data_IF_996007621768
#
_entry.id   IF_996007621768
#
_cell.length_a   1.000
_cell.length_b   1.000
_cell.length_c   1.000
_cell.angle_alpha   90.00
_cell.angle_beta   90.00
_cell.angle_gamma   90.00
#
_symmetry.space_group_name_H-M   'P 1'
#
loop_
_entity.id
_entity.type
_entity.pdbx_description
1 polymer ?
#
# COMPACT_ATOMS: atom_id res chain seq x y z
N UNK A 1 -30.31 6.39 14.06
CA UNK A 1 -30.46 6.03 12.91
C UNK A 1 -30.21 7.81 11.91
N UNK A 2 -29.90 7.82 10.95
CA UNK A 2 -29.85 8.89 10.42
C UNK A 2 -31.22 8.69 8.94
N UNK A 3 -32.23 9.66 9.08
CA UNK A 3 -33.38 9.51 8.32
C UNK A 3 -33.14 9.64 6.96
N UNK A 4 -33.68 9.08 5.94
CA UNK A 4 -33.69 9.49 4.31
C UNK A 4 -33.13 10.36 4.34
N UNK A 5 -33.48 11.61 4.50
CA UNK A 5 -33.59 13.13 4.09
C UNK A 5 -32.66 13.88 4.36
N UNK A 6 -31.83 13.14 5.46
CA UNK A 6 -30.38 13.33 6.24
C UNK A 6 -29.03 12.89 5.56
N UNK A 7 -29.70 11.73 5.25
CA UNK A 7 -28.33 10.89 3.93
C UNK A 7 -28.36 11.68 2.69
N UNK A 8 -29.11 11.91 2.17
CA UNK A 8 -29.45 12.41 0.67
C UNK A 8 -28.44 13.95 1.09
N UNK A 9 -28.94 14.70 2.07
CA UNK A 9 -28.37 15.79 2.08
C UNK A 9 -26.77 15.93 2.53
N UNK A 10 -26.33 14.77 3.57
CA UNK A 10 -24.81 14.00 4.03
C UNK A 10 -24.56 13.78 2.08
N UNK A 11 -25.12 13.12 1.39
CA UNK A 11 -24.85 12.86 0.39
C UNK A 11 -24.41 13.68 -0.71
N UNK A 12 -25.33 14.89 -0.67
CA UNK A 12 -24.87 15.89 -1.91
C UNK A 12 -24.39 16.97 -1.32
N UNK A 13 -24.10 17.06 0.36
CA UNK A 13 -22.89 18.14 0.68
C UNK A 13 -21.69 17.37 0.15
N UNK A 14 -21.49 16.33 0.60
CA UNK A 14 -20.16 15.60 0.83
C UNK A 14 -20.02 15.57 -1.02
N UNK A 15 -20.56 14.98 -1.97
CA UNK A 15 -20.30 15.36 -3.41
C UNK A 15 -20.01 16.63 -3.83
N UNK A 16 -20.92 17.85 -3.22
CA UNK A 16 -20.20 18.94 -4.04
C UNK A 16 -19.27 19.77 -3.49
N UNK A 17 -18.69 19.22 -2.21
CA UNK A 17 -17.50 19.69 -1.50
C UNK A 17 -16.17 19.19 -2.16
N UNK A 18 -16.77 18.03 -2.17
CA UNK A 18 -15.51 17.42 -3.37
C UNK A 18 -15.35 18.06 -4.54
N UNK A 19 -16.46 18.18 -5.43
CA UNK A 19 -16.10 18.48 -6.45
C UNK A 19 -15.89 20.55 -6.52
N UNK A 20 -16.06 20.67 -5.49
CA UNK A 20 -15.59 22.62 -5.24
C UNK A 20 -14.65 23.36 -4.44
N UNK A 21 -14.46 22.03 -3.52
CA UNK A 21 -13.32 22.46 -2.53
C UNK A 21 -14.04 23.42 -1.36
N UNK A 22 -15.18 24.17 -1.63
CA UNK A 22 -15.83 25.32 -0.90
C UNK A 22 -16.86 24.64 -0.04
N UNK A 23 -16.92 25.44 1.66
CA UNK A 23 -17.60 24.71 2.43
C UNK A 23 -18.94 25.18 1.84
N UNK A 24 -20.07 24.30 1.99
CA UNK A 24 -20.88 24.33 1.40
C UNK A 24 -22.42 24.88 1.88
N UNK A 25 -22.84 26.08 1.75
CA UNK A 25 -24.12 26.65 2.04
C UNK A 25 -25.63 25.96 2.61
N UNK A 26 -26.25 26.58 2.90
CA UNK A 26 -27.21 25.85 2.98
C UNK A 26 -28.37 26.24 1.87
N UNK A 27 -28.54 27.64 1.69
CA UNK A 27 -28.93 27.81 0.32
C UNK A 27 -28.04 27.07 -1.42
N UNK A 28 -27.05 26.69 -1.33
CA UNK A 28 -26.65 26.00 -2.19
C UNK A 28 -27.07 24.54 -2.34
N UNK A 29 -27.14 23.86 -1.17
CA UNK A 29 -27.60 22.91 -1.00
C UNK A 29 -29.23 22.29 -1.12
N UNK A 30 -30.15 23.34 -0.98
CA UNK A 30 -31.12 23.69 -1.52
C UNK A 30 -31.41 23.73 -2.82
N UNK A 31 -30.63 24.19 -3.73
CA UNK A 31 -30.61 24.05 -5.05
C UNK A 31 -29.91 22.94 -5.59
N UNK A 32 -28.88 22.39 -4.92
CA UNK A 32 -28.67 21.13 -5.28
C UNK A 32 -29.02 19.35 -5.25
N UNK A 33 -29.47 19.70 -4.28
CA UNK A 33 -29.97 18.28 -3.39
C UNK A 33 -30.95 17.75 -4.08
N UNK A 34 -31.76 18.22 -4.80
CA UNK A 34 -33.22 17.64 -5.74
C UNK A 34 -34.44 17.51 -4.63
N UNK A 35 -33.85 17.58 -3.57
CA UNK A 35 -34.78 18.27 -2.14
C UNK A 35 -35.68 18.87 -2.51
N UNK A 36 -37.24 19.10 -2.43
CA UNK A 36 -37.72 20.64 -2.28
C UNK A 36 -38.06 20.99 -1.09
N UNK A 37 -37.08 21.38 -0.65
CA UNK A 37 -36.54 21.65 0.95
C UNK A 37 -36.56 22.65 0.87
N UNK A 38 -36.98 23.62 1.99
CA UNK A 38 -36.65 25.33 2.19
C UNK A 38 -34.98 25.51 2.82
N UNK A 39 -34.30 26.48 2.25
CA UNK A 39 -33.48 26.94 3.03
C UNK A 39 -33.06 26.42 4.54
N UNK A 40 -34.28 26.89 4.94
CA UNK A 40 -34.46 27.05 6.45
C UNK A 40 -34.32 25.43 7.24
N UNK A 41 -35.50 24.42 6.20
CA UNK A 41 -35.34 23.34 6.87
C UNK A 41 -33.67 22.35 6.38
N UNK A 42 -33.48 22.89 5.71
CA UNK A 42 -31.70 21.91 5.38
C UNK A 42 -30.84 22.93 6.82
N UNK A 43 -31.00 24.13 7.10
CA UNK A 43 -30.16 24.23 8.09
C UNK A 43 -30.55 23.83 9.71
N UNK A 44 -31.55 23.41 9.52
CA UNK A 44 -32.11 22.36 10.65
C UNK A 44 -31.15 21.14 10.89
N UNK A 45 -31.63 20.51 9.18
CA UNK A 45 -30.84 19.15 9.18
C UNK A 45 -29.22 19.39 9.12
N UNK A 46 -28.56 20.19 8.58
CA UNK A 46 -27.13 20.49 8.85
C UNK A 46 -27.10 20.87 10.74
N UNK A 47 -27.21 21.51 11.13
CA UNK A 47 -27.61 21.70 11.92
C UNK A 47 -27.05 19.84 13.11
N UNK A 48 -28.19 19.04 13.00
CA UNK A 48 -28.49 17.56 13.27
C UNK A 48 -27.30 17.05 12.66
N UNK A 49 -26.72 17.12 11.53
CA UNK A 49 -25.94 16.59 10.84
C UNK A 49 -24.24 16.78 11.88
N UNK A 50 -23.90 18.33 12.21
CA UNK A 50 -23.13 18.99 12.61
C UNK A 50 -23.16 18.02 14.18
N UNK A 51 -24.17 18.47 14.68
CA UNK A 51 -24.03 17.41 16.29
C UNK A 51 -23.80 15.77 16.08
N UNK A 52 -23.98 15.35 15.35
CA UNK A 52 -23.64 13.69 14.61
C UNK A 52 -22.21 13.50 14.74
N UNK A 53 -21.48 14.55 14.44
CA UNK A 53 -20.00 15.22 14.23
C UNK A 53 -20.04 14.42 12.78
N UNK A 54 -20.62 14.42 11.69
CA UNK A 54 -21.13 14.08 10.05
C UNK A 54 -20.13 15.39 9.59
N UNK A 55 -20.43 16.40 9.48
CA UNK A 55 -20.06 17.72 9.65
C UNK A 55 -19.31 18.81 10.39
N UNK A 56 -18.79 19.28 9.42
CA UNK A 56 -18.45 21.03 10.68
C UNK A 56 -18.47 22.21 10.04
N UNK A 57 -18.31 23.23 10.45
CA UNK A 57 -18.04 24.74 10.07
C UNK A 57 -16.77 25.15 10.45
N UNK A 58 -15.99 24.92 9.31
CA UNK A 58 -14.20 25.65 9.24
C UNK A 58 -13.98 27.09 9.96
N UNK A 59 -15.51 28.22 9.67
CA UNK A 59 -15.35 29.45 10.17
C UNK A 59 -16.52 29.86 10.94
N UNK A 60 -16.97 30.50 11.50
CA UNK A 60 -18.61 31.02 12.27
C UNK A 60 -19.12 31.58 11.47
N UNK A 61 -18.88 31.95 9.82
CA UNK A 61 -20.18 32.35 8.91
C UNK A 61 -20.07 31.87 7.50
N UNK A 62 -18.91 30.29 7.84
CA UNK A 62 -18.57 29.66 6.80
C UNK A 62 -19.97 28.32 6.63
N UNK A 63 -19.80 27.92 5.01
CA UNK A 63 -21.21 26.85 5.07
C UNK A 63 -20.59 25.56 5.72
N UNK A 64 -20.81 24.74 5.50
CA UNK A 64 -20.33 23.41 6.23
C UNK A 64 -19.39 22.24 5.54
N UNK A 65 -18.26 21.71 5.94
CA UNK A 65 -17.38 20.48 5.02
C UNK A 65 -17.65 19.11 5.69
N UNK A 66 -17.61 18.36 5.69
CA UNK A 66 -17.58 16.64 5.79
C UNK A 66 -16.83 16.29 6.87
N UNK A 67 -16.81 15.79 7.36
CA UNK A 67 -15.46 14.79 8.53
C UNK A 67 -15.15 13.83 8.23
N UNK A 68 -14.19 12.94 8.48
CA UNK A 68 -13.73 12.12 8.04
C UNK A 68 -15.18 10.61 8.42
N UNK A 69 -15.47 10.68 9.56
CA UNK A 69 -16.98 10.48 9.77
C UNK A 69 -17.55 10.06 9.16
N UNK A 70 -18.16 11.88 8.22
CA UNK A 70 -19.42 12.29 7.12
C UNK A 70 -18.94 11.85 5.91
N UNK A 71 -17.46 11.55 5.69
CA UNK A 71 -17.00 10.92 4.50
C UNK A 71 -17.45 8.83 4.54
N UNK A 72 -16.84 8.76 5.30
CA UNK A 72 -16.96 7.07 5.73
C UNK A 72 -18.38 6.98 5.46
N UNK A 73 -19.22 7.37 6.25
CA UNK A 73 -20.83 7.16 5.85
C UNK A 73 -21.39 7.29 4.52
N UNK A 74 -20.89 8.49 3.50
CA UNK A 74 -20.82 8.56 2.35
C UNK A 74 -20.34 7.51 1.40
N UNK A 75 -19.34 6.78 1.89
CA UNK A 75 -18.15 6.06 1.12
C UNK A 75 -19.18 4.33 1.91
N UNK A 76 -19.64 4.28 2.48
CA UNK A 76 -20.34 3.00 2.95
C UNK A 76 -21.93 3.29 2.24
N UNK A 77 -22.83 4.08 1.88
CA UNK A 77 -23.58 4.36 1.48
C UNK A 77 -23.45 4.40 -0.29
N UNK A 78 -22.89 4.57 -0.49
CA UNK A 78 -21.77 4.00 -2.16
C UNK A 78 -21.66 2.61 -2.43
N UNK A 79 -21.13 2.14 -1.43
CA UNK A 79 -20.82 1.17 -2.03
C UNK A 79 -21.84 -0.08 -1.95
N UNK A 80 -22.72 0.16 -0.77
CA UNK A 80 -23.74 -0.68 -0.67
C UNK A 80 -24.92 -0.31 -2.24
N UNK A 81 -24.60 0.76 -2.88
CA UNK A 81 -25.85 1.64 -3.95
C UNK A 81 -25.50 1.07 -5.38
N UNK A 82 -24.39 0.64 -5.74
CA UNK A 82 -23.91 1.04 -7.18
C UNK A 82 -22.47 -0.04 -7.82
N UNK A 83 -23.31 -0.81 -8.81
CA UNK A 83 -22.20 -1.69 -9.47
C UNK A 83 -22.73 -1.55 -11.04
N UNK A 84 -22.19 0.20 -10.84
CA UNK A 84 -22.09 0.32 -12.58
C UNK A 84 -20.58 0.79 -13.30
N UNK A 85 -20.32 -0.02 -14.03
CA UNK A 85 -18.96 -0.12 -14.99
C UNK A 85 -18.65 1.26 -15.79
N UNK A 86 -18.15 2.13 -14.90
CA UNK A 86 -18.07 3.35 -15.45
C UNK A 86 -16.71 3.71 -16.14
N UNK A 87 -16.10 2.52 -16.17
CA UNK A 87 -14.49 2.67 -16.50
C UNK A 87 -14.90 0.56 -17.62
N UNK A 88 -15.16 1.39 -18.51
CA UNK A 88 -15.02 -0.20 -19.69
C UNK A 88 -13.10 -0.29 -19.77
N UNK A 89 -12.97 -1.37 -19.28
CA UNK A 89 -11.48 -1.95 -19.38
C UNK A 89 -10.69 -1.98 -20.79
N UNK A 90 -11.40 -1.25 -21.57
CA UNK A 90 -11.25 -0.97 -23.26
C UNK A 90 -10.81 0.53 -23.40
N UNK A 91 -10.98 1.37 -21.84
CA UNK A 91 -10.48 3.11 -22.63
C UNK A 91 -9.34 2.89 -21.74
N UNK A 92 -8.93 2.13 -20.73
CA UNK A 92 -7.65 1.74 -20.01
C UNK A 92 -6.27 0.78 -20.83
N UNK A 93 -6.59 1.59 -22.38
CA UNK A 93 -5.83 1.07 -23.17
C UNK A 93 -4.18 0.09 -22.89
N UNK A 94 -4.47 -0.71 -23.29
CA UNK A 94 -3.53 -1.91 -23.96
C UNK A 94 -2.13 -1.37 -23.58
N UNK A 95 -1.69 -0.50 -22.45
CA UNK A 95 -0.34 -0.92 -21.77
C UNK A 95 -0.30 -2.14 -21.17
N UNK A 96 0.11 -3.06 -22.25
CA UNK A 96 -0.41 -4.62 -21.92
C UNK A 96 1.35 -4.34 -21.01
N UNK A 97 0.79 -4.80 -19.56
CA UNK A 97 1.96 -4.87 -18.15
C UNK A 97 2.20 -6.10 -18.64
N UNK A 98 3.90 -6.18 -19.51
CA UNK A 98 4.75 -6.95 -20.02
C UNK A 98 4.61 -7.93 -18.71
N UNK A 99 4.72 -9.19 -19.38
CA UNK A 99 4.69 -10.27 -17.76
C UNK A 99 5.91 -10.91 -17.93
N UNK A 100 6.67 -10.36 -18.82
CA UNK A 100 8.22 -11.00 -18.42
C UNK A 100 9.13 -10.70 -17.13
N UNK A 101 8.64 -9.65 -16.98
CA UNK A 101 9.67 -8.72 -15.62
C UNK A 101 8.46 -8.39 -14.54
N UNK A 102 8.29 -8.95 -13.60
CA UNK A 102 7.42 -8.87 -12.38
C UNK A 102 7.50 -7.17 -11.79
N UNK A 103 8.78 -7.33 -11.58
CA UNK A 103 8.97 -5.38 -11.12
C UNK A 103 8.60 -4.82 -12.03
N UNK A 104 8.78 -4.70 -13.04
CA UNK A 104 8.04 -3.57 -14.49
C UNK A 104 6.63 -3.83 -14.47
N UNK A 105 5.66 -5.07 -14.18
CA UNK A 105 4.59 -5.12 -13.54
C UNK A 105 4.51 -3.84 -12.55
N UNK A 106 4.90 -4.04 -11.60
CA UNK A 106 4.31 -3.00 -10.23
C UNK A 106 4.83 -2.04 -11.01
N UNK A 107 5.78 -1.40 -11.73
CA UNK A 107 5.95 0.13 -11.61
C UNK A 107 5.06 0.26 -12.83
N UNK A 108 5.05 -0.17 -13.57
CA UNK A 108 3.74 0.72 -14.51
C UNK A 108 2.36 0.19 -13.84
N UNK A 109 1.54 -0.55 -12.85
CA UNK A 109 0.75 -0.16 -11.73
C UNK A 109 0.68 0.72 -11.61
N UNK A 110 1.53 1.39 -10.38
CA UNK A 110 1.85 2.32 -9.46
C UNK A 110 1.84 3.46 -10.55
N UNK A 111 2.47 3.48 -11.77
CA UNK A 111 2.33 4.84 -12.32
C UNK A 111 0.97 4.55 -13.02
N UNK A 112 0.33 3.55 -13.41
CA UNK A 112 -1.26 3.72 -14.04
C UNK A 112 -2.12 4.29 -12.77
N UNK A 113 -2.23 3.49 -11.22
CA UNK A 113 -3.22 4.25 -10.78
C UNK A 113 -2.85 6.05 -10.10
N UNK A 114 -0.92 6.45 -10.24
CA UNK A 114 -0.96 7.85 -10.39
C UNK A 114 -1.90 8.83 -11.08
N UNK A 115 -1.84 8.04 -12.80
CA UNK A 115 -1.97 8.81 -13.85
C UNK A 115 -3.36 9.15 -13.98
N UNK A 116 -3.85 8.14 -13.45
CA UNK A 116 -5.95 7.59 -13.68
C UNK A 116 -6.32 8.74 -12.35
N UNK A 117 -5.88 8.43 -11.05
CA UNK A 117 -6.32 9.20 -10.40
C UNK A 117 -6.03 10.72 -10.01
N UNK A 118 -4.34 10.66 -10.38
CA UNK A 118 -4.18 12.29 -10.34
C UNK A 118 -3.55 12.35 -8.67
N UNK A 119 -3.58 11.39 -8.18
CA UNK A 119 -3.26 10.93 -6.75
C UNK A 119 -1.42 10.44 -6.40
N UNK A 120 -1.17 9.35 -5.22
CA UNK A 120 -0.22 8.80 -5.02
C UNK A 120 -0.86 7.41 -5.53
N UNK A 121 -0.02 6.48 -6.46
CA UNK A 121 0.35 5.32 -6.60
C UNK A 121 1.26 4.69 -5.95
N UNK A 122 0.47 3.49 -5.34
CA UNK A 122 1.03 2.59 -4.77
C UNK A 122 1.27 1.30 -4.94
N UNK A 123 2.48 0.26 -4.90
CA UNK A 123 2.20 -0.74 -4.70
C UNK A 123 3.43 -1.44 -3.73
N UNK A 124 2.64 -2.78 -2.95
CA UNK A 124 4.00 -3.46 -2.49
C UNK A 124 3.99 -4.45 -3.52
N UNK A 125 5.30 -4.94 -3.65
CA UNK A 125 5.51 -6.10 -4.57
C UNK A 125 4.93 -7.11 -3.39
N UNK A 126 5.33 -8.45 -3.78
CA UNK A 126 4.77 -9.91 -3.49
C UNK A 126 6.13 -10.27 -2.17
N UNK A 127 5.61 -10.29 -1.17
CA UNK A 127 6.50 -10.96 -0.58
C UNK A 127 7.62 -12.29 -0.86
N UNK A 128 8.34 -12.03 -1.17
CA UNK A 128 9.60 -13.69 -1.88
C UNK A 128 9.58 -14.18 -0.52
N UNK A 129 9.61 -15.36 -0.94
CA UNK A 129 9.66 -16.84 -0.21
C UNK A 129 11.04 -16.55 0.75
N UNK A 130 11.11 -16.27 1.81
CA UNK A 130 12.45 -16.18 2.83
C UNK A 130 12.62 -17.69 2.90
N UNK A 131 11.79 -18.56 2.58
CA UNK A 131 12.64 -20.14 2.76
C UNK A 131 13.45 -20.38 1.72
N UNK A 132 14.75 -20.69 1.74
CA UNK A 132 15.62 -21.31 0.80
C UNK A 132 15.70 -23.00 0.81
N UNK A 133 15.36 -23.45 -0.51
CA UNK A 133 15.77 -24.80 -0.81
C UNK A 133 17.46 -25.10 -0.52
N UNK A 134 18.65 -23.89 -1.26
CA UNK A 134 19.68 -24.62 -1.60
C UNK A 134 20.42 -22.90 -0.76
N UNK A 135 21.71 -23.39 -0.73
CA UNK A 135 22.53 -22.26 -0.27
C UNK A 135 23.67 -22.45 -0.93
N UNK A 136 24.77 -21.69 -1.20
CA UNK A 136 26.29 -22.05 -1.92
C UNK A 136 26.70 -20.65 -1.48
N UNK A 137 28.00 -20.95 -1.61
CA UNK A 137 29.37 -19.78 -1.51
C UNK A 137 30.48 -20.24 -2.35
N UNK A 138 30.66 -18.90 -3.27
CA UNK A 138 31.95 -19.01 -4.36
C UNK A 138 32.80 -17.95 -3.67
N UNK A 139 34.19 -18.29 -3.52
CA UNK A 139 35.19 -17.64 -3.13
C UNK A 139 35.53 -16.34 -4.28
N UNK A 140 35.39 -15.37 -4.34
CA UNK A 140 35.46 -13.84 -5.14
C UNK A 140 36.61 -13.82 -5.28
N UNK A 141 37.46 -13.26 -3.75
CA UNK A 141 38.86 -13.05 -3.38
C UNK A 141 38.99 -13.35 -2.49
N UNK A 142 40.28 -12.75 -1.45
CA UNK A 142 39.98 -12.61 -0.34
C UNK A 142 39.27 -11.87 0.62
N UNK A 143 38.79 -12.77 1.69
CA UNK A 143 37.81 -12.45 2.14
C UNK A 143 36.88 -11.72 1.52
N UNK A 144 36.27 -12.14 0.25
CA UNK A 144 34.88 -11.56 -0.20
C UNK A 144 33.99 -12.67 -0.92
N UNK A 145 33.30 -13.19 -0.67
CA UNK A 145 32.53 -14.36 -0.70
C UNK A 145 31.17 -14.14 -1.78
N UNK A 146 30.68 -14.65 -2.66
CA UNK A 146 29.55 -14.39 -3.49
C UNK A 146 28.67 -16.00 -2.56
N UNK A 147 27.36 -15.67 -2.17
CA UNK A 147 26.21 -16.64 -1.67
C UNK A 147 25.72 -16.16 -2.58
N UNK A 148 25.13 -17.11 -2.89
CA UNK A 148 23.96 -17.71 -3.92
C UNK A 148 22.62 -18.61 -3.00
N UNK A 149 21.60 -18.01 -2.92
CA UNK A 149 20.46 -18.96 -2.37
C UNK A 149 19.58 -18.93 -3.19
N UNK A 150 18.32 -20.54 -3.09
CA UNK A 150 18.13 -20.66 -4.25
C UNK A 150 16.60 -20.75 -3.12
N UNK A 151 15.39 -20.33 -3.40
CA UNK A 151 14.05 -20.88 -2.95
C UNK A 151 13.44 -21.88 -3.62
N UNK A 152 12.31 -22.30 -3.24
CA UNK A 152 11.58 -23.57 -3.62
C UNK A 152 11.05 -23.31 -4.66
N UNK A 153 10.68 -22.26 -5.04
CA UNK A 153 9.84 -21.53 -6.42
C UNK A 153 11.02 -20.88 -7.45
N UNK A 154 12.40 -21.37 -7.04
CA UNK A 154 13.46 -21.34 -8.14
C UNK A 154 13.88 -20.02 -8.51
N UNK A 155 13.43 -18.47 -7.53
CA UNK A 155 14.12 -17.53 -7.21
C UNK A 155 15.86 -17.34 -6.79
N UNK A 156 16.48 -17.19 -7.65
CA UNK A 156 18.23 -17.25 -7.11
C UNK A 156 18.18 -15.82 -6.18
N UNK A 157 18.51 -15.86 -5.44
CA UNK A 157 19.58 -14.83 -4.96
C UNK A 157 20.60 -14.73 -4.92
N UNK A 158 21.69 -13.40 -4.79
CA UNK A 158 22.77 -13.48 -4.75
C UNK A 158 23.25 -12.42 -4.09
N UNK A 159 24.56 -12.39 -3.23
CA UNK A 159 25.32 -11.36 -2.39
C UNK A 159 26.88 -11.93 -2.46
N UNK A 160 27.39 -10.38 -2.39
CA UNK A 160 29.12 -10.55 -1.99
C UNK A 160 29.13 -10.05 -0.51
N UNK A 161 29.25 -10.83 0.32
CA UNK A 161 29.63 -11.08 1.79
C UNK A 161 30.98 -10.09 2.03
N UNK A 162 31.80 -9.70 3.01
CA UNK A 162 32.86 -9.63 3.35
C UNK A 162 33.23 -10.41 5.01
N UNK A 163 33.96 -11.01 4.90
CA UNK A 163 34.11 -11.47 6.34
C UNK A 163 35.75 -10.98 6.82
N UNK A 164 35.71 -11.15 8.17
CA UNK A 164 37.20 -10.89 9.11
C UNK A 164 38.43 -12.14 8.76
N UNK A 165 37.71 -13.14 8.78
CA UNK A 165 38.65 -14.10 7.91
C UNK A 165 38.53 -14.70 6.62
N UNK A 166 39.47 -15.61 6.12
CA UNK A 166 39.70 -15.88 4.95
C UNK A 166 39.00 -17.50 5.32
N UNK A 167 38.93 -17.92 4.25
CA UNK A 167 37.86 -19.46 3.92
C UNK A 167 38.44 -20.12 2.94
N UNK A 168 39.16 -21.33 3.13
CA UNK A 168 39.40 -22.41 1.47
C UNK A 168 38.28 -22.69 1.32
N UNK A 169 38.19 -23.27 0.11
CA UNK A 169 36.75 -23.60 -0.58
C UNK A 169 36.24 -24.57 -0.25
N UNK A 170 36.97 -25.90 0.95
CA UNK A 170 36.56 -27.19 1.73
C UNK A 170 35.65 -26.41 2.70
N UNK A 171 36.24 -25.19 3.50
CA UNK A 171 35.17 -24.51 4.32
C UNK A 171 34.30 -23.84 4.64
N UNK A 172 34.17 -23.49 2.58
CA UNK A 172 32.79 -23.05 2.08
C UNK A 172 31.99 -24.21 1.71
N UNK A 173 32.14 -25.31 1.84
CA UNK A 173 31.97 -26.29 0.75
C UNK A 173 31.23 -27.12 1.97
N UNK A 174 31.70 -27.42 3.24
CA UNK A 174 31.37 -27.83 4.27
C UNK A 174 30.27 -26.99 4.96
N UNK A 175 30.16 -25.38 5.37
CA UNK A 175 29.43 -24.43 5.73
C UNK A 175 27.97 -24.44 4.76
N UNK A 176 28.06 -24.64 3.18
CA UNK A 176 26.97 -24.76 2.44
C UNK A 176 26.31 -26.13 2.56
N UNK A 177 26.95 -27.28 3.28
CA UNK A 177 26.30 -28.86 2.88
C UNK A 177 25.83 -28.44 4.38
N UNK A 178 26.08 -28.44 5.35
CA UNK A 178 25.86 -28.00 6.62
C UNK A 178 24.60 -27.53 6.72
N UNK A 179 24.18 -25.97 6.03
CA UNK A 179 23.41 -25.36 5.60
C UNK A 179 22.01 -26.06 4.97
N UNK A 180 22.15 -26.75 4.17
CA UNK A 180 21.43 -27.34 3.07
C UNK A 180 21.05 -28.75 3.59
N UNK A 181 21.87 -29.18 4.57
CA UNK A 181 21.51 -30.39 5.06
C UNK A 181 20.51 -30.10 6.61
N UNK A 182 20.38 -29.38 7.31
CA UNK A 182 19.93 -29.21 8.35
C UNK A 182 18.54 -28.15 8.30
N UNK A 183 18.44 -27.46 7.25
CA UNK A 183 17.76 -25.53 7.22
C UNK A 183 17.45 -25.65 6.39
N UNK A 184 17.16 -26.32 4.94
CA UNK A 184 16.61 -26.48 3.65
C UNK A 184 15.20 -26.51 3.98
N UNK A 185 14.28 -25.76 3.48
CA UNK A 185 12.85 -26.18 3.58
C UNK A 185 12.44 -24.96 4.72
N UNK A 186 13.45 -24.39 5.75
CA UNK A 186 12.75 -23.36 6.64
C UNK A 186 13.14 -22.05 6.10
N UNK A 187 12.02 -21.35 6.74
CA UNK A 187 12.50 -19.52 6.40
C UNK A 187 13.75 -19.05 7.05
N UNK A 188 14.42 -17.96 6.79
CA UNK A 188 15.69 -17.83 6.62
C UNK A 188 16.01 -17.24 8.15
N UNK A 189 14.53 -16.24 8.42
CA UNK A 189 14.37 -16.23 10.17
C UNK A 189 14.77 -17.13 10.95
N UNK A 190 13.70 -18.11 10.66
CA UNK A 190 14.13 -18.93 11.64
C UNK A 190 15.32 -19.99 11.70
N UNK A 191 15.75 -19.89 10.87
CA UNK A 191 17.51 -20.39 10.28
C UNK A 191 18.21 -19.62 11.38
N UNK A 192 18.36 -18.20 11.21
CA UNK A 192 18.98 -17.16 12.11
C UNK A 192 18.89 -17.53 13.69
N UNK A 193 17.62 -18.02 13.94
CA UNK A 193 17.10 -17.49 15.86
C UNK A 193 17.51 -19.43 16.16
N UNK A 194 17.93 -20.30 15.47
CA UNK A 194 18.16 -21.66 15.53
C UNK A 194 20.08 -21.36 15.59
N UNK A 195 20.55 -21.26 14.35
CA UNK A 195 21.54 -20.98 14.30
C UNK A 195 22.90 -20.26 15.32
N UNK A 196 21.95 -18.94 15.66
CA UNK A 196 22.35 -17.90 17.13
C UNK A 196 22.55 -19.20 18.03
N UNK A 197 21.42 -20.16 18.81
CA UNK A 197 21.41 -20.96 19.63
C UNK A 197 22.42 -21.75 19.29
N UNK A 198 22.55 -22.31 18.57
CA UNK A 198 23.54 -24.02 18.19
C UNK A 198 24.99 -23.34 17.92
N UNK A 199 25.10 -21.95 17.77
CA UNK A 199 26.50 -21.35 17.74
C UNK A 199 27.33 -21.45 18.36
N UNK A 200 26.30 -21.07 19.52
CA UNK A 200 26.90 -20.89 21.01
C UNK A 200 27.47 -22.69 21.32
N UNK A 201 27.14 -23.49 21.09
CA UNK A 201 27.59 -24.63 21.20
C UNK A 201 28.51 -25.18 19.94
N UNK A 202 28.59 -24.58 18.49
CA UNK A 202 29.33 -24.67 17.98
C UNK A 202 30.97 -23.71 17.89
N UNK A 203 31.68 -23.80 18.61
CA UNK A 203 32.98 -23.13 18.80
C UNK A 203 33.71 -23.79 16.90
N UNK A 204 33.87 -22.85 16.17
CA UNK A 204 34.88 -22.39 14.81
C UNK A 204 34.34 -21.47 14.11
N UNK A 205 35.25 -21.09 13.30
CA UNK A 205 35.43 -20.00 12.67
C UNK A 205 34.41 -20.29 11.23
N UNK A 206 34.08 -21.67 10.50
CA UNK A 206 32.78 -21.66 10.00
C UNK A 206 31.50 -21.41 10.65
N UNK A 207 31.16 -21.14 12.18
CA UNK A 207 30.04 -21.07 12.71
C UNK A 207 29.78 -19.37 12.29
N UNK A 208 31.07 -18.56 12.20
CA UNK A 208 30.96 -17.61 11.97
C UNK A 208 30.99 -16.98 10.50
N UNK A 209 31.09 -17.76 9.52
CA UNK A 209 30.73 -17.82 7.57
C UNK A 209 29.42 -17.91 8.37
N UNK A 210 28.56 -18.75 8.48
CA UNK A 210 27.41 -19.27 8.49
C UNK A 210 26.32 -18.35 9.17
N UNK A 211 26.69 -17.53 10.04
CA UNK A 211 26.64 -16.82 10.80
C UNK A 211 25.73 -15.21 9.74
N UNK A 212 27.22 -14.69 9.15
CA UNK A 212 27.42 -13.47 8.59
C UNK A 212 26.54 -13.95 6.93
N UNK A 213 26.06 -15.31 6.73
CA UNK A 213 26.00 -15.46 5.35
C UNK A 213 24.30 -15.30 5.58
N UNK A 214 23.06 -15.97 6.76
CA UNK A 214 22.27 -16.20 7.20
C UNK A 214 22.23 -14.42 7.82
N UNK A 215 22.64 -13.95 8.20
CA UNK A 215 22.50 -12.20 8.42
C UNK A 215 22.09 -11.51 7.32
N UNK A 216 23.32 -11.48 6.12
CA UNK A 216 23.04 -10.74 5.08
C UNK A 216 22.25 -11.25 4.39
N UNK A 217 21.70 -12.30 4.41
CA UNK A 217 20.71 -12.67 3.20
C UNK A 217 19.43 -12.21 3.97
N UNK A 218 19.16 -12.29 5.78
CA UNK A 218 18.26 -11.71 6.33
C UNK A 218 17.97 -10.55 5.76
N UNK A 219 18.82 -9.34 5.79
CA UNK A 219 18.75 -8.06 5.24
C UNK A 219 19.01 -7.71 3.59
N UNK A 220 19.28 -8.56 3.32
CA UNK A 220 18.87 -8.60 1.50
C UNK A 220 17.11 -8.79 1.32
N UNK A 221 16.85 -9.81 2.09
CA UNK A 221 15.21 -10.08 1.99
C UNK A 221 14.55 -8.65 2.67
N UNK A 222 15.08 -7.89 3.58
CA UNK A 222 13.96 -6.85 3.72
C UNK A 222 14.79 -5.48 3.17
N UNK A 223 15.75 -5.32 1.67
CA UNK A 223 16.37 -4.06 1.30
C UNK A 223 15.54 -4.09 0.17
N UNK A 224 15.22 -5.12 -0.34
CA UNK A 224 14.63 -4.79 -1.45
C UNK A 224 13.20 -4.55 -1.67
N UNK A 225 13.26 -3.16 -2.69
CA UNK A 225 11.77 -2.63 -2.99
C UNK A 225 10.63 -3.52 -3.17
N UNK A 226 10.33 -3.63 -1.59
CA UNK A 226 9.13 -4.49 -1.60
C UNK A 226 7.84 -3.27 -1.85
N UNK A 227 8.24 -2.32 -2.10
CA UNK A 227 7.07 -0.77 -1.98
C UNK A 227 7.58 0.01 -3.43
N UNK A 228 6.36 0.14 -3.84
CA UNK A 228 6.57 0.90 -5.51
C UNK A 228 6.06 2.06 -5.57
N UNK A 229 6.46 3.32 -5.81
CA UNK A 229 5.47 4.48 -5.22
C UNK A 229 5.56 5.78 -6.54
N UNK A 230 4.54 6.00 -6.90
CA UNK A 230 4.40 6.61 -8.28
C UNK A 230 3.53 7.91 -8.05
N UNK A 231 3.95 9.30 -8.42
CA UNK A 231 3.11 10.72 -8.28
C UNK A 231 3.08 11.19 -7.46
N UNK A 232 4.13 11.24 -6.14
CA UNK A 232 4.35 11.93 -5.23
C UNK A 232 4.31 13.28 -5.36
N UNK A 233 4.52 13.96 -6.63
CA UNK A 233 4.15 15.28 -7.40
C UNK A 233 2.86 16.12 -7.44
N UNK A 234 1.77 14.31 -7.72
CA UNK A 234 0.54 14.85 -7.75
C UNK A 234 -0.01 15.53 -6.41
N UNK A 235 0.70 15.47 -5.45
CA UNK A 235 0.56 16.23 -4.07
C UNK A 235 0.43 17.91 -4.17
N UNK A 236 1.33 18.13 -4.68
CA UNK A 236 1.62 19.86 -5.14
C UNK A 236 0.89 20.18 -5.35
N UNK A 237 0.17 19.62 -6.51
CA UNK A 237 -1.13 20.23 -7.37
C UNK A 237 -1.81 20.45 -6.38
N UNK A 238 -2.74 19.61 -5.53
CA UNK A 238 -4.09 19.55 -4.63
C UNK A 238 -3.57 20.44 -4.03
N UNK A 239 -4.91 21.10 -4.17
CA UNK A 239 -4.90 22.60 -3.20
C UNK A 239 -5.18 22.37 -1.51
N UNK A 240 -5.85 21.08 -1.13
CA UNK A 240 -5.65 20.90 0.44
C UNK A 240 -4.24 21.04 0.96
N UNK A 241 -3.27 20.51 0.24
CA UNK A 241 -2.15 20.37 0.62
C UNK A 241 -0.98 21.89 0.39
N UNK A 242 -1.37 22.24 -0.53
CA UNK A 242 -0.38 23.07 -1.56
C UNK A 242 -0.41 24.55 -0.57
N UNK A 243 -1.47 25.08 0.35
CA UNK A 243 -1.78 25.70 1.37
C UNK A 243 -1.11 25.72 2.26
N UNK A 244 -0.77 24.87 2.63
CA UNK A 244 0.11 24.20 4.14
C UNK A 244 1.23 23.40 3.86
N UNK A 245 2.54 24.26 3.92
CA UNK A 245 3.80 23.48 3.74
C UNK A 245 4.31 22.54 4.85
N UNK A 246 3.87 22.60 6.05
CA UNK A 246 3.96 21.86 7.64
C UNK A 246 3.27 20.46 7.40
N UNK A 247 1.61 20.32 6.27
CA UNK A 247 1.31 19.37 6.05
C UNK A 247 2.21 18.59 5.00
N UNK A 248 2.31 19.28 3.53
CA UNK A 248 3.06 18.68 2.36
C UNK A 248 4.65 18.16 2.49
N UNK A 249 4.89 19.02 4.65
CA UNK A 249 6.55 18.23 4.48
C UNK A 249 6.29 17.16 5.32
N UNK A 250 4.81 16.80 6.01
CA UNK A 250 4.52 15.56 7.12
C UNK A 250 4.53 14.37 5.82
N UNK A 251 3.98 15.01 4.59
CA UNK A 251 3.54 13.68 3.69
C UNK A 251 4.98 13.13 3.15
N UNK A 252 6.04 13.83 2.46
CA UNK A 252 6.94 13.18 1.99
C UNK A 252 7.99 12.71 2.81
N UNK A 253 7.94 13.12 4.30
CA UNK A 253 8.15 12.28 5.34
C UNK A 253 7.54 10.83 5.60
N UNK A 254 6.27 10.97 4.92
CA UNK A 254 5.53 9.27 4.92
C UNK A 254 5.90 8.58 4.05
N UNK A 255 6.25 9.28 2.84
CA UNK A 255 6.62 8.29 1.71
C UNK A 255 8.09 7.99 1.92
N UNK A 256 9.07 8.69 2.37
CA UNK A 256 10.14 8.06 3.31
C UNK A 256 10.64 7.29 3.95
N UNK A 257 9.71 6.83 5.20
CA UNK A 257 9.42 6.05 5.72
C UNK A 257 8.22 4.74 5.13
N UNK A 258 9.23 4.47 4.31
CA UNK A 258 8.27 2.85 3.24
C UNK A 258 7.82 2.31 4.78
N UNK A 259 8.45 2.12 5.58
CA UNK A 259 8.30 0.88 6.32
C UNK A 259 6.53 1.26 7.06
N UNK A 260 6.28 2.63 7.08
CA UNK A 260 4.53 2.83 7.96
C UNK A 260 3.53 2.66 6.53
N UNK A 261 4.03 3.01 5.40
CA UNK A 261 3.10 2.55 4.25
C UNK A 261 3.13 1.59 4.07
N UNK A 262 3.85 -0.17 4.32
CA UNK A 262 4.18 -0.92 4.43
C UNK A 262 3.21 -1.61 5.17
N UNK A 263 3.34 -1.38 6.31
CA UNK A 263 2.64 -1.33 7.78
C UNK A 263 0.60 -1.40 7.34
N UNK A 264 0.47 -0.01 6.43
CA UNK A 264 -0.84 0.01 6.18
C UNK A 264 -1.41 -0.85 4.93
N UNK A 265 -0.69 -1.09 4.15
CA UNK A 265 -1.01 -2.01 2.63
C UNK A 265 -0.73 -3.49 3.11
N UNK A 266 -0.10 -3.95 4.43
CA UNK A 266 -0.11 -5.24 4.81
C UNK A 266 -1.20 -5.50 5.66
N UNK A 267 -2.21 -4.49 6.52
CA UNK A 267 -3.33 -4.70 6.91
C UNK A 267 -4.31 -5.17 5.73
N UNK A 268 -4.30 -4.23 4.81
CA UNK A 268 -4.79 -3.91 3.66
C UNK A 268 -4.98 -6.04 3.19
N UNK A 269 -4.35 -6.45 3.11
CA UNK A 269 -3.91 -7.71 2.41
C UNK A 269 -4.27 -8.54 2.76
N UNK A 270 -5.04 -9.08 3.85
CA UNK A 270 -6.21 -9.89 4.46
C UNK A 270 -7.40 -9.31 4.50
N UNK A 271 -7.96 -8.55 3.27
CA UNK A 271 -9.39 -7.93 3.11
C UNK A 271 -9.69 -8.69 2.10
N UNK A 272 -11.04 -8.70 1.80
CA UNK A 272 -11.72 -9.07 0.40
C UNK A 272 -12.17 -7.84 -0.38
N UNK A 273 -11.51 -7.92 -1.41
CA UNK A 273 -12.14 -6.65 -2.57
C UNK A 273 -11.20 -5.42 -2.22
N UNK A 274 -11.94 -4.09 -2.36
CA UNK A 274 -11.13 -2.82 -2.19
C UNK A 274 -11.74 -2.28 -0.48
N UNK A 275 -10.49 -1.67 0.58
CA UNK A 275 -10.42 -1.26 1.39
C UNK A 275 -9.96 0.42 1.16
N UNK A 276 -11.02 0.99 2.02
CA UNK A 276 -10.94 2.53 1.92
C UNK A 276 -10.53 3.10 3.62
N UNK A 277 -9.50 3.81 3.81
CA UNK A 277 -9.28 4.29 4.91
C UNK A 277 -9.27 5.58 4.90
N UNK A 278 -10.27 6.52 5.74
CA UNK A 278 -10.21 7.65 5.77
C UNK A 278 -9.41 8.65 7.31
N UNK A 279 -8.78 9.39 6.83
CA UNK A 279 -8.15 10.04 7.91
C UNK A 279 -7.77 9.46 9.31
N UNK A 280 -8.10 9.98 10.03
CA UNK A 280 -8.02 9.51 11.48
C UNK A 280 -8.73 8.20 12.15
N UNK A 281 -9.72 7.81 10.85
CA UNK A 281 -10.62 6.83 11.43
C UNK A 281 -9.76 5.42 11.73
N UNK A 282 -8.84 5.34 11.18
CA UNK A 282 -8.08 3.82 11.06
C UNK A 282 -6.74 4.53 11.76
N UNK A 283 -6.45 3.92 13.33
CA UNK A 283 -5.06 4.31 13.84
C UNK A 283 -4.01 3.37 13.22
N UNK A 284 -4.42 2.85 11.58
CA UNK A 284 -3.01 2.62 10.54
C UNK A 284 -2.36 3.92 10.18
N UNK A 285 -3.13 5.21 9.57
CA UNK A 285 -3.26 6.21 8.90
C UNK A 285 -2.28 7.34 9.74
N UNK A 286 -0.89 8.19 10.01
CA UNK A 286 -0.99 8.80 11.18
C UNK A 286 -1.78 9.98 10.84
N UNK A 287 -1.73 10.49 9.67
CA UNK A 287 -2.53 11.76 9.37
C UNK A 287 -3.99 11.71 8.77
N UNK A 288 -4.04 12.82 9.44
CA UNK A 288 -5.76 12.69 9.72
C UNK A 288 -6.17 13.68 8.20
N UNK A 289 -5.72 13.75 7.22
CA UNK A 289 -5.57 15.04 6.06
C UNK A 289 -5.83 13.59 5.40
N UNK A 290 -5.43 12.59 5.03
CA UNK A 290 -4.93 11.25 4.23
C UNK A 290 -6.09 10.59 4.01
N UNK A 291 -6.66 9.83 2.88
CA UNK A 291 -7.38 8.84 2.21
C UNK A 291 -6.44 8.00 1.84
N UNK A 292 -6.91 6.99 1.66
CA UNK A 292 -6.27 5.57 1.34
C UNK A 292 -7.15 4.46 0.56
N UNK A 293 -7.32 4.13 -0.79
CA UNK A 293 -8.29 3.23 -1.03
C UNK A 293 -7.30 2.09 -1.69
N UNK A 294 -7.60 0.95 -1.54
CA UNK A 294 -6.60 -0.30 -1.75
C UNK A 294 -6.99 -1.70 -2.15
N UNK A 295 -6.79 -2.39 -2.84
CA UNK A 295 -7.09 -3.58 -3.39
C UNK A 295 -5.82 -4.76 -2.85
N UNK A 296 -6.35 -6.09 -2.19
CA UNK A 296 -4.92 -6.90 -2.77
C UNK A 296 -4.88 -7.22 -4.12
N UNK A 297 -4.00 -7.89 -4.39
CA UNK A 297 -3.64 -8.68 -6.19
C UNK A 297 -3.25 -10.19 -5.67
N UNK A 298 -3.51 -10.87 -6.53
CA UNK A 298 -3.16 -12.43 -6.22
C UNK A 298 -2.61 -12.98 -7.43
N UNK A 299 -1.59 -13.88 -7.31
CA UNK A 299 -1.47 -14.62 -8.27
C UNK A 299 -1.45 -16.17 -7.65
N UNK A 300 -2.20 -16.59 -8.53
CA UNK A 300 -2.50 -18.07 -8.97
C UNK A 300 -3.70 -18.67 -7.86
N UNK A 301 -4.07 -17.75 -7.29
CA UNK A 301 -5.64 -17.52 -6.23
C UNK A 301 -4.93 -17.21 -5.13
N UNK A 302 -3.86 -16.78 -4.99
CA UNK A 302 -3.20 -16.30 -3.19
C UNK A 302 -2.80 -14.92 -3.66
N UNK A 303 -3.22 -14.39 -2.60
CA UNK A 303 -3.21 -12.88 -2.26
C UNK A 303 -1.15 -12.72 -1.82
N UNK A 304 -0.99 -12.04 -2.95
CA UNK A 304 0.58 -12.04 -3.18
C UNK A 304 1.16 -10.65 -2.67
N UNK A 305 0.24 -9.14 -2.59
CA UNK A 305 0.29 -8.23 -2.40
C UNK A 305 -0.91 -7.31 -2.44
N UNK A 306 -0.57 -5.89 -2.35
CA UNK A 306 -1.59 -5.02 -2.27
C UNK A 306 -1.09 -3.86 -3.23
N UNK A 307 -2.53 -2.98 -3.73
CA UNK A 307 -2.00 -1.80 -4.52
C UNK A 307 -2.64 -1.10 -3.95
N UNK A 308 -2.35 0.21 -4.02
CA UNK A 308 -3.64 1.83 -3.65
C UNK A 308 -3.35 2.69 -4.01
N UNK A 309 -4.17 4.08 -4.05
CA UNK A 309 -4.17 4.63 -4.03
C UNK A 309 -4.01 5.80 -3.06
N UNK A 310 -2.93 7.10 -2.28
CA UNK A 310 -2.83 7.68 -1.17
C UNK A 310 -3.21 8.99 -1.92
N UNK A 311 -4.39 10.04 -1.40
CA UNK A 311 -4.96 11.11 -1.60
C UNK A 311 -5.18 11.89 -0.20
N UNK A 312 -5.82 13.29 -0.72
CA UNK A 312 -6.39 13.50 0.37
C UNK A 312 -7.93 13.01 0.63
N UNK A 313 -8.78 13.47 1.72
CA UNK A 313 -10.05 13.31 2.19
C UNK A 313 -10.42 13.51 1.35
N UNK A 314 -10.50 15.15 0.05
CA UNK A 314 -11.45 15.22 -0.47
C UNK A 314 -11.20 14.70 -1.86
N UNK A 315 -11.07 13.46 -2.01
CA UNK A 315 -11.26 12.99 -3.14
C UNK A 315 -11.99 12.10 -3.77
N UNK A 316 -12.21 12.09 -5.20
CA UNK A 316 -13.63 11.39 -5.81
C UNK A 316 -13.64 9.74 -5.88
N UNK A 317 -13.99 9.14 -4.39
CA UNK A 317 -13.92 7.69 -3.98
C UNK A 317 -14.40 6.64 -4.68
N UNK A 318 -15.74 6.87 -5.70
CA UNK A 318 -16.32 6.12 -6.43
C UNK A 318 -14.93 5.57 -7.69
N UNK A 319 -14.27 6.89 -8.29
CA UNK A 319 -13.67 6.55 -9.40
C UNK A 319 -11.96 6.03 -8.57
N UNK A 320 -11.84 6.25 -7.66
CA UNK A 320 -10.49 5.46 -7.19
C UNK A 320 -11.01 4.13 -6.71
N UNK A 321 -12.25 3.31 -6.03
CA UNK A 321 -12.44 2.58 -6.25
C UNK A 321 -12.31 1.63 -7.21
N UNK A 322 -12.72 1.99 -8.74
CA UNK A 322 -12.99 1.58 -10.15
C UNK A 322 -11.28 1.13 -10.55
N UNK A 323 -10.97 2.71 -10.62
CA UNK A 323 -9.22 2.40 -10.78
C UNK A 323 -8.45 1.63 -9.74
N UNK A 324 -8.29 1.40 -8.81
CA UNK A 324 -8.16 0.42 -7.68
C UNK A 324 -8.49 -1.00 -8.14
N UNK A 325 -9.47 -1.50 -8.19
CA UNK A 325 -10.16 -2.68 -8.46
C UNK A 325 -9.75 -3.33 -9.69
N UNK A 326 -9.54 -2.18 -10.85
CA UNK A 326 -9.35 -2.46 -12.68
C UNK A 326 -7.38 -2.67 -11.89
N UNK A 327 -7.12 -1.85 -11.55
CA UNK A 327 -6.13 -2.33 -11.49
C UNK A 327 -5.03 -3.45 -11.04
N UNK A 328 -5.68 -3.79 -10.00
CA UNK A 328 -5.46 -4.99 -8.74
C UNK A 328 -5.92 -6.46 -10.03
N UNK A 329 -7.27 -6.13 -10.59
CA UNK A 329 -7.16 -7.46 -11.39
C UNK A 329 -6.18 -7.66 -12.64
N UNK A 330 -5.94 -6.45 -12.71
CA UNK A 330 -4.75 -6.48 -14.05
C UNK A 330 -3.34 -6.91 -13.82
N UNK A 331 -2.99 -6.40 -12.54
CA UNK A 331 -2.09 -6.90 -11.78
C UNK A 331 -1.81 -8.68 -11.47
N UNK A 332 -3.39 -8.97 -11.17
CA UNK A 332 -3.08 -10.51 -10.74
C UNK A 332 -3.29 -10.80 -12.34
N UNK A 333 -3.93 -10.61 -12.90
CA UNK A 333 -3.54 -11.24 -14.66
C UNK A 333 -2.03 -11.53 -15.18
N UNK A 334 -1.54 -10.30 -15.30
CA UNK A 334 -0.34 -9.69 -15.91
C UNK A 334 0.60 -10.95 -14.74
N UNK A 335 1.18 -11.19 -13.41
CA UNK A 335 1.90 -11.84 -12.64
C UNK A 335 1.61 -13.31 -12.94
N UNK A 336 0.26 -13.81 -12.85
CA UNK A 336 0.06 -15.20 -13.18
C UNK A 336 -0.13 -15.84 -14.68
N UNK A 337 0.41 -14.98 -15.32
CA UNK A 337 0.86 -15.65 -16.84
C UNK A 337 2.19 -15.16 -16.98
N UNK A 338 3.05 -14.90 -16.32
CA UNK A 338 4.54 -15.01 -15.95
C UNK A 338 5.26 -16.22 -15.86
N UNK A 339 4.85 -17.09 -16.07
CA UNK A 339 5.61 -18.28 -15.99
C UNK A 339 5.61 -19.15 -17.64
#
# INVERSE_FOLDING_TARGET
MLDDRARLLLKALVERYIADGQPVGSRTLSKASGLELSPATIRNVMSDLEELGLIVSPHTSAGRIPTARGYRLFVDTMLTTQTDPFINASGLGAQRLAPDQPLKVLSSAAHMLSSLSQFVGVVMAPRRSSVFSHIEFLRLSDRRFLVIIVSPDGDVQNRVIFTEADYTQSQLIEAANFLNSHYAGMAIEEVRERLKNEVEALRGEIATLMQTAVQVSSEAIESRDELVISGERNLLTVSDFSSDMGNLRKLFDLFEQKAQLMKLLDVSSRAEGVRIYIGGESQVIPYQELSVVTAPYEVDGKVVGTLGVIGPMRMPYEKMIQIVDITSKLVSTALSHSK
#
